data_IF_302728166323
#
_entry.id   IF_302728166323
#
_cell.length_a   1.000
_cell.length_b   1.000
_cell.length_c   1.000
_cell.angle_alpha   90.00
_cell.angle_beta   90.00
_cell.angle_gamma   90.00
#
_symmetry.space_group_name_H-M   'P 1'
#
loop_
_entity.id
_entity.type
_entity.pdbx_description
1 polymer ?
#
# COMPACT_ATOMS: atom_id res chain seq x y z
N UNK A 1 2.95 -13.74 -11.94
CA UNK A 1 2.08 -13.11 -11.24
C UNK A 1 2.63 -11.80 -10.42
N UNK A 2 1.76 -10.94 -11.33
CA UNK A 2 1.85 -9.13 -10.18
C UNK A 2 1.93 -9.29 -9.03
N UNK A 3 1.28 -9.90 -7.98
CA UNK A 3 0.84 -9.76 -6.44
C UNK A 3 2.22 -9.88 -5.82
N UNK A 4 3.11 -10.62 -6.19
CA UNK A 4 4.31 -10.36 -5.24
C UNK A 4 4.89 -8.93 -5.58
N UNK A 5 5.07 -8.76 -6.24
CA UNK A 5 5.82 -7.49 -6.70
C UNK A 5 5.31 -6.61 -5.91
N UNK A 6 4.14 -6.22 -5.69
CA UNK A 6 3.02 -5.24 -5.47
C UNK A 6 3.44 -5.36 -3.61
N UNK A 7 3.61 -6.44 -3.16
CA UNK A 7 4.32 -6.47 -1.77
C UNK A 7 5.62 -5.97 -1.78
N UNK A 8 6.30 -6.27 -3.18
CA UNK A 8 7.46 -5.54 -2.70
C UNK A 8 8.05 -4.10 -3.18
N UNK A 9 6.92 -3.13 -3.45
CA UNK A 9 6.71 -2.19 -4.22
C UNK A 9 6.80 -0.98 -3.09
N UNK A 10 7.77 -0.37 -4.04
CA UNK A 10 8.71 1.21 -2.70
C UNK A 10 7.04 1.75 -2.31
N UNK A 11 5.85 2.11 -2.85
CA UNK A 11 4.53 2.72 -2.06
C UNK A 11 4.22 1.74 -1.15
N UNK A 12 3.77 0.75 -1.15
CA UNK A 12 2.81 -0.32 -0.60
C UNK A 12 4.10 -0.46 0.52
N UNK A 13 5.10 -0.84 1.00
CA UNK A 13 6.45 -0.44 1.81
C UNK A 13 6.27 0.72 2.62
N UNK A 14 6.27 1.50 2.20
CA UNK A 14 6.08 2.97 2.52
C UNK A 14 5.05 3.43 3.05
N UNK A 15 3.44 2.80 2.60
CA UNK A 15 2.43 2.70 3.26
C UNK A 15 2.57 1.88 4.74
N UNK A 16 2.82 0.36 4.60
CA UNK A 16 2.82 -0.29 5.41
C UNK A 16 3.30 0.16 6.36
N UNK A 17 4.85 0.57 6.54
CA UNK A 17 5.67 0.88 7.69
C UNK A 17 5.17 2.35 8.27
N UNK A 18 4.33 3.24 7.57
CA UNK A 18 3.75 4.44 8.34
C UNK A 18 1.97 4.23 9.01
N UNK A 19 1.88 2.97 8.78
CA UNK A 19 1.07 2.46 9.21
C UNK A 19 0.98 2.38 10.89
N UNK A 20 0.45 2.62 11.91
CA UNK A 20 0.26 2.47 13.17
C UNK A 20 -0.24 1.37 13.76
N UNK A 21 0.86 0.95 14.58
CA UNK A 21 1.07 -0.79 14.94
C UNK A 21 1.53 -0.10 16.53
N UNK A 22 0.13 -1.37 17.80
CA UNK A 22 0.37 -1.36 19.15
C UNK A 22 1.74 -2.47 19.01
N UNK A 23 2.84 -1.76 20.31
CA UNK A 23 3.85 -2.54 20.29
C UNK A 23 3.60 -2.90 21.79
N UNK A 24 4.33 -3.98 22.20
CA UNK A 24 4.18 -4.64 23.68
C UNK A 24 4.79 -3.65 24.57
N UNK A 25 5.98 -2.87 24.53
CA UNK A 25 6.82 -2.21 25.55
C UNK A 25 6.18 -0.44 25.49
N UNK A 26 4.50 -0.30 24.50
CA UNK A 26 4.49 1.23 24.50
C UNK A 26 2.68 1.45 24.81
N UNK A 27 2.11 2.31 25.45
CA UNK A 27 0.86 2.41 26.05
C UNK A 27 -0.01 2.71 24.34
N UNK A 28 0.93 3.51 23.19
CA UNK A 28 0.34 4.06 22.24
C UNK A 28 0.75 3.41 21.06
N UNK A 29 -0.17 3.60 19.82
CA UNK A 29 0.24 2.81 18.88
C UNK A 29 1.19 3.72 17.90
N UNK A 30 2.48 3.30 17.07
CA UNK A 30 3.69 3.86 16.82
C UNK A 30 3.52 3.29 15.76
N UNK A 31 4.03 4.01 14.61
CA UNK A 31 4.47 3.80 13.17
C UNK A 31 5.68 2.35 13.50
N UNK A 32 5.88 1.87 12.25
CA UNK A 32 7.89 1.21 11.99
C UNK A 32 8.73 1.67 11.96
N UNK A 33 8.26 3.37 11.27
CA UNK A 33 9.16 4.22 11.18
C UNK A 33 9.49 5.14 12.35
N UNK A 34 8.71 5.02 13.38
CA UNK A 34 8.73 6.32 14.48
C UNK A 34 9.80 4.86 15.33
N UNK A 35 8.75 3.26 15.56
CA UNK A 35 9.75 2.80 16.67
C UNK A 35 11.03 2.27 16.00
N UNK A 36 11.13 1.81 14.71
CA UNK A 36 12.73 1.43 14.19
C UNK A 36 13.75 2.78 14.39
N UNK A 37 13.38 3.94 14.24
CA UNK A 37 14.04 5.09 14.43
C UNK A 37 14.72 6.07 15.50
N UNK A 38 13.20 5.99 16.16
CA UNK A 38 13.34 6.78 17.45
C UNK A 38 13.00 5.76 18.65
N UNK A 39 12.58 4.32 18.78
CA UNK A 39 12.72 4.36 19.99
C UNK A 39 13.81 2.75 20.70
N UNK A 40 14.21 2.30 19.12
CA UNK A 40 15.35 1.05 18.64
C UNK A 40 16.58 1.64 18.82
N UNK A 41 16.78 3.08 18.90
CA UNK A 41 18.28 3.71 18.64
C UNK A 41 18.68 3.65 20.45
N UNK A 42 20.12 2.73 20.88
CA UNK A 42 20.83 3.05 22.17
C UNK A 42 20.99 4.51 21.82
N UNK A 43 20.35 5.37 23.56
CA UNK A 43 20.22 6.55 23.60
C UNK A 43 19.29 7.34 23.72
N UNK A 44 18.18 6.89 22.61
CA UNK A 44 16.65 8.12 22.92
C UNK A 44 15.80 7.75 23.85
N UNK A 45 15.72 6.78 24.57
CA UNK A 45 15.34 6.71 26.38
C UNK A 45 14.54 8.58 26.92
N UNK A 46 16.17 9.05 26.91
CA UNK A 46 16.04 10.42 26.85
C UNK A 46 14.81 11.63 26.22
N UNK A 47 14.31 10.85 25.21
CA UNK A 47 13.10 12.19 23.81
C UNK A 47 11.53 11.53 24.18
N UNK A 48 11.18 10.75 24.91
CA UNK A 48 10.02 10.30 25.16
C UNK A 48 9.34 11.36 25.74
N UNK A 49 10.19 11.97 27.03
CA UNK A 49 9.35 12.83 28.16
C UNK A 49 9.77 14.53 27.63
N UNK A 50 10.20 14.43 26.26
CA UNK A 50 9.82 16.26 25.74
C UNK A 50 8.24 16.02 24.86
N UNK A 51 8.28 15.42 24.06
CA UNK A 51 7.12 15.25 23.12
C UNK A 51 5.68 14.77 23.77
N UNK A 52 5.53 14.65 24.68
CA UNK A 52 3.59 14.32 25.20
C UNK A 52 3.24 15.06 26.28
N UNK A 53 4.10 16.62 26.64
CA UNK A 53 3.65 17.11 27.83
C UNK A 53 2.90 18.14 26.96
N UNK A 54 1.56 18.10 26.43
CA UNK A 54 0.91 19.27 26.10
C UNK A 54 0.63 18.80 24.47
N UNK A 55 -0.39 18.73 24.25
CA UNK A 55 -1.65 18.50 23.41
C UNK A 55 -2.80 17.71 23.09
N UNK A 56 -3.54 17.63 23.66
CA UNK A 56 -5.17 17.18 23.51
C UNK A 56 -6.16 18.44 23.33
N UNK A 57 -6.18 18.45 21.72
CA UNK A 57 -7.24 18.85 21.09
C UNK A 57 -7.16 20.74 21.04
N UNK A 58 -7.10 21.07 19.92
CA UNK A 58 -7.02 22.63 19.29
C UNK A 58 -7.53 22.40 17.61
N UNK A 59 -9.07 21.95 17.42
CA UNK A 59 -9.44 22.37 15.90
C UNK A 59 -9.94 24.11 16.81
N UNK A 60 -9.23 25.07 15.96
CA UNK A 60 -9.59 26.48 15.73
C UNK A 60 -8.87 26.89 14.67
N UNK A 61 -8.99 27.75 13.58
CA UNK A 61 -8.66 29.04 12.84
C UNK A 61 -7.56 29.82 13.46
N UNK A 62 -6.20 30.38 13.45
CA UNK A 62 -6.25 31.79 13.50
C UNK A 62 -4.29 31.86 13.00
N UNK A 63 -4.13 32.50 12.18
CA UNK A 63 -2.84 33.17 11.98
C UNK A 63 -1.81 32.95 12.61
N UNK A 64 -0.58 33.06 11.72
CA UNK A 64 1.25 33.35 11.92
C UNK A 64 1.46 32.74 13.21
N UNK A 65 2.50 32.32 13.75
CA UNK A 65 3.96 32.17 12.93
C UNK A 65 4.34 30.83 13.51
N UNK A 66 5.48 30.54 12.82
CA UNK A 66 6.33 29.29 13.18
C UNK A 66 6.36 28.20 13.91
N UNK A 67 5.70 26.88 12.99
CA UNK A 67 5.46 26.07 12.99
C UNK A 67 6.08 25.40 12.02
N UNK A 68 7.32 24.77 12.14
CA UNK A 68 8.28 23.60 11.36
C UNK A 68 7.12 22.32 10.81
N UNK A 69 6.69 22.70 9.58
CA UNK A 69 5.85 21.29 8.78
C UNK A 69 7.26 20.92 8.42
N UNK A 70 6.96 19.62 8.40
CA UNK A 70 6.89 18.54 8.29
C UNK A 70 6.67 18.21 6.58
N UNK A 71 7.49 19.19 6.35
CA UNK A 71 7.09 19.49 4.64
C UNK A 71 7.56 17.98 4.18
N UNK A 72 6.31 17.34 3.95
CA UNK A 72 6.82 16.39 2.28
C UNK A 72 6.97 17.39 1.33
N UNK A 73 7.94 17.67 0.80
CA UNK A 73 8.75 18.02 -0.09
C UNK A 73 7.99 18.13 -1.66
N UNK A 74 6.95 18.92 -1.56
CA UNK A 74 6.53 18.84 -2.90
C UNK A 74 7.42 19.75 -4.14
N UNK A 75 8.50 19.23 -4.31
CA UNK A 75 9.12 18.97 -5.65
C UNK A 75 8.79 18.40 -6.59
N UNK A 76 8.15 19.29 -7.78
CA UNK A 76 7.70 18.24 -8.83
C UNK A 76 8.36 17.48 -9.31
N UNK A 77 8.59 15.99 -8.88
CA UNK A 77 9.08 15.40 -9.96
C UNK A 77 8.54 14.66 -9.78
N UNK A 78 8.02 13.31 -10.88
CA UNK A 78 7.36 12.32 -11.55
C UNK A 78 8.16 11.28 -10.56
N UNK A 79 8.94 10.67 -9.33
CA UNK A 79 9.33 9.80 -8.79
C UNK A 79 9.51 9.85 -7.13
N UNK A 80 9.11 8.47 -6.56
CA UNK A 80 9.54 8.50 -5.34
C UNK A 80 10.77 8.77 -4.88
N UNK A 81 11.24 9.61 -3.71
CA UNK A 81 12.44 9.67 -3.13
C UNK A 81 12.50 9.12 -1.66
N UNK A 82 13.30 8.68 -1.95
CA UNK A 82 13.75 7.84 -0.21
C UNK A 82 14.85 8.16 0.44
N UNK A 83 14.42 8.37 1.85
CA UNK A 83 15.77 8.81 3.23
C UNK A 83 16.12 7.53 3.40
N UNK A 84 17.49 7.85 3.82
CA UNK A 84 18.52 6.58 4.05
C UNK A 84 17.77 5.57 5.12
N UNK A 85 16.84 6.07 5.90
CA UNK A 85 16.20 5.47 7.27
C UNK A 85 15.38 4.65 6.49
N UNK A 86 14.52 5.49 5.66
CA UNK A 86 13.48 4.49 5.46
C UNK A 86 13.89 3.13 4.49
N UNK A 87 15.02 3.52 3.57
CA UNK A 87 15.25 2.22 2.67
C UNK A 87 16.08 1.22 3.76
N UNK A 88 16.54 1.51 4.56
CA UNK A 88 16.78 0.64 5.93
C UNK A 88 15.61 -0.32 6.46
N UNK A 89 14.70 0.67 6.63
CA UNK A 89 13.54 0.20 7.52
C UNK A 89 12.14 -0.59 6.50
N UNK A 90 12.60 -0.75 5.13
CA UNK A 90 11.89 -1.23 3.68
C UNK A 90 12.85 -2.08 3.66
N UNK A 91 13.71 -2.39 3.77
CA UNK A 91 14.75 -3.48 3.72
C UNK A 91 14.46 -4.92 4.51
N UNK A 92 13.84 -3.56 6.34
CA UNK A 92 13.78 -5.22 6.91
C UNK A 92 12.13 -5.52 6.87
N UNK A 93 11.42 -4.51 6.30
CA UNK A 93 10.13 -5.51 5.99
C UNK A 93 10.32 -6.25 4.60
N UNK A 94 10.81 -6.16 3.78
CA UNK A 94 10.72 -6.93 2.63
C UNK A 94 11.34 -8.45 3.18
N UNK A 95 12.38 -8.36 4.44
CA UNK A 95 12.17 -9.81 5.06
C UNK A 95 11.21 -10.02 5.59
N UNK A 96 10.53 -9.35 6.52
CA UNK A 96 9.38 -9.87 7.22
C UNK A 96 8.29 -10.32 6.44
N UNK A 97 7.91 -9.44 5.32
CA UNK A 97 6.18 -9.78 4.99
C UNK A 97 6.78 -10.14 3.54
N UNK A 98 6.18 -11.67 3.81
CA UNK A 98 6.45 -12.90 2.75
C UNK A 98 4.87 -13.11 2.35
N UNK A 99 4.83 -12.90 0.90
CA UNK A 99 3.75 -14.00 0.07
C UNK A 99 3.89 -14.38 -1.18
N UNK A 100 3.55 -15.46 -0.91
CA UNK A 100 3.24 -16.85 -1.61
C UNK A 100 2.27 -16.93 -2.31
N UNK A 101 2.23 -17.24 -3.53
CA UNK A 101 1.35 -17.36 -4.71
C UNK A 101 1.54 -18.95 -5.14
N UNK A 102 0.26 -19.72 -4.61
CA UNK A 102 -0.05 -21.14 -5.43
C UNK A 102 -0.85 -20.69 -6.34
N UNK A 103 0.10 -20.79 -7.87
CA UNK A 103 -1.03 -20.79 -9.06
C UNK A 103 -1.51 -22.02 -9.24
N UNK A 104 -1.18 -23.33 -8.59
CA UNK A 104 -2.20 -24.47 -9.44
C UNK A 104 -3.55 -24.54 -8.36
N UNK A 105 -3.44 -24.06 -7.23
CA UNK A 105 -4.15 -24.32 -6.36
C UNK A 105 -5.37 -22.78 -5.88
N UNK A 106 -4.58 -21.36 -6.88
CA UNK A 106 -5.29 -20.49 -6.58
C UNK A 106 -5.45 -19.82 -5.03
N UNK A 107 -4.65 -19.98 -4.49
CA UNK A 107 -4.35 -19.12 -3.40
C UNK A 107 -3.55 -18.21 -3.22
N UNK A 108 -3.61 -17.18 -2.46
CA UNK A 108 -2.11 -16.68 -1.68
C UNK A 108 -1.98 -16.80 -0.47
N UNK A 109 -0.56 -16.88 -0.03
CA UNK A 109 -0.28 -16.94 1.30
C UNK A 109 0.20 -15.66 1.88
N UNK A 110 -0.26 -14.91 2.20
CA UNK A 110 0.39 -13.64 3.18
C UNK A 110 0.88 -14.43 4.85
N UNK A 111 2.31 -14.07 5.07
CA UNK A 111 2.78 -14.06 6.29
C UNK A 111 3.53 -12.84 6.81
N UNK A 112 4.13 -12.79 8.23
CA UNK A 112 4.93 -12.13 8.36
C UNK A 112 5.35 -12.12 9.83
N UNK A 113 6.88 -12.49 9.71
CA UNK A 113 7.22 -12.75 10.90
C UNK A 113 8.29 -11.50 11.92
N UNK A 114 7.97 -11.59 12.76
CA UNK A 114 8.40 -10.81 14.11
C UNK A 114 8.64 -11.75 15.33
N UNK A 115 9.63 -10.71 15.99
CA UNK A 115 9.76 -11.45 17.52
C UNK A 115 8.82 -10.87 18.53
N UNK A 116 7.61 -10.79 18.17
CA UNK A 116 6.24 -10.54 18.83
C UNK A 116 5.33 -10.73 18.06
N UNK A 117 4.68 -12.00 18.85
CA UNK A 117 3.50 -13.14 18.34
C UNK A 117 2.30 -11.92 17.94
N UNK A 118 1.93 -10.74 18.33
CA UNK A 118 0.78 -9.88 18.42
C UNK A 118 1.05 -9.24 17.31
N UNK A 119 2.37 -8.28 17.22
CA UNK A 119 2.73 -7.83 16.31
C UNK A 119 2.75 -8.24 14.72
N UNK A 120 3.12 -9.93 14.66
CA UNK A 120 3.34 -10.18 13.75
C UNK A 120 1.82 -10.66 12.66
N UNK A 121 0.84 -10.70 13.90
CA UNK A 121 -0.88 -10.94 13.56
C UNK A 121 -1.23 -9.25 12.96
N UNK A 122 -0.74 -8.45 13.65
CA UNK A 122 -0.95 -7.17 13.04
C UNK A 122 -0.44 -6.91 11.88
N UNK A 123 0.65 -6.94 11.66
CA UNK A 123 1.56 -6.99 10.45
C UNK A 123 0.90 -7.65 9.37
N UNK A 124 0.55 -8.85 9.27
CA UNK A 124 -0.38 -9.81 8.48
C UNK A 124 -1.02 -9.17 7.99
N UNK A 125 -2.04 -8.71 8.72
CA UNK A 125 -3.57 -8.41 9.11
C UNK A 125 -3.46 -6.91 8.11
N UNK A 126 -2.99 -6.47 8.40
CA UNK A 126 -2.51 -4.70 8.02
C UNK A 126 -2.17 -4.65 7.06
N UNK A 127 -1.02 -5.93 6.28
CA UNK A 127 -0.67 -6.35 5.03
C UNK A 127 -1.72 -7.12 4.09
N UNK A 128 -2.54 -7.51 4.51
CA UNK A 128 -3.71 -8.09 4.26
C UNK A 128 -4.50 -7.03 3.59
N UNK A 129 -5.25 -5.91 4.30
CA UNK A 129 -6.08 -5.08 3.77
C UNK A 129 -5.41 -3.93 2.66
N UNK A 130 -4.51 -4.38 3.06
CA UNK A 130 -3.34 -3.05 2.03
C UNK A 130 -3.12 -3.66 0.74
N UNK A 131 -3.17 -4.76 0.51
CA UNK A 131 -2.34 -5.74 -0.63
C UNK A 131 -3.82 -5.93 -1.07
N UNK A 132 -4.90 -6.25 -0.81
CA UNK A 132 -6.41 -6.26 -0.75
C UNK A 132 -6.92 -4.71 -1.83
N UNK A 133 -6.75 -3.97 -1.17
CA UNK A 133 -6.67 -2.74 -2.02
C UNK A 133 -5.97 -2.74 -2.87
N UNK A 134 -4.56 -2.45 -2.83
CA UNK A 134 -4.04 -1.90 -3.96
C UNK A 134 -4.31 -3.36 -4.90
N UNK A 135 -4.50 -4.31 -5.04
CA UNK A 135 -4.90 -5.27 -6.13
C UNK A 135 -5.97 -4.83 -6.74
N UNK A 136 -7.20 -4.62 -5.82
CA UNK A 136 -8.98 -3.76 -6.56
C UNK A 136 -8.55 -2.74 -6.69
N UNK A 137 -7.78 -1.79 -6.87
CA UNK A 137 -7.66 -0.38 -7.46
C UNK A 137 -6.63 -0.72 -8.65
N UNK A 138 -5.46 -1.42 -8.49
CA UNK A 138 -4.86 -1.38 -10.11
C UNK A 138 -5.67 -2.69 -10.80
N UNK A 139 -6.67 -3.71 -10.64
CA UNK A 139 -7.81 -4.83 -11.43
C UNK A 139 -8.47 -3.19 -11.92
N UNK A 140 -8.65 -2.83 -11.25
CA UNK A 140 -10.29 -1.81 -12.01
C UNK A 140 -10.17 -0.55 -12.22
N UNK A 141 -8.97 -0.17 -12.68
CA UNK A 141 -8.48 1.18 -13.00
C UNK A 141 -8.87 1.56 -14.11
N UNK A 142 -8.67 0.88 -15.22
CA UNK A 142 -9.46 0.82 -16.68
C UNK A 142 -10.61 1.16 -16.28
N UNK A 143 -11.35 0.04 -15.74
CA UNK A 143 -12.94 0.32 -15.66
C UNK A 143 -13.35 1.54 -14.85
N UNK A 144 -12.52 1.85 -13.81
CA UNK A 144 -13.11 3.21 -13.38
C UNK A 144 -12.63 4.38 -14.21
N UNK A 145 -11.67 4.38 -14.83
CA UNK A 145 -11.06 5.73 -15.88
C UNK A 145 -11.91 6.01 -17.00
N UNK A 146 -12.56 4.30 -17.58
CA UNK A 146 -13.65 4.47 -18.51
C UNK A 146 -15.21 5.42 -17.88
N UNK A 147 -15.11 4.85 -16.70
CA UNK A 147 -16.56 5.06 -15.66
C UNK A 147 -16.42 6.43 -15.95
N UNK A 148 -15.59 7.12 -15.54
CA UNK A 148 -15.50 8.59 -15.15
C UNK A 148 -15.36 9.02 -16.38
N UNK A 149 -14.78 9.01 -17.12
CA UNK A 149 -14.69 9.32 -18.57
C UNK A 149 -16.20 9.48 -19.77
N UNK A 150 -16.89 8.42 -19.17
CA UNK A 150 -18.72 8.40 -19.66
C UNK A 150 -19.12 9.06 -18.79
N UNK A 151 -19.07 9.53 -17.79
CA UNK A 151 -19.88 10.31 -16.82
C UNK A 151 -19.80 11.45 -16.69
N UNK A 152 -18.29 12.13 -17.22
CA UNK A 152 -18.06 13.50 -17.87
C UNK A 152 -19.02 13.48 -18.91
N UNK A 153 -18.76 13.07 -20.25
CA UNK A 153 -18.93 13.15 -21.45
C UNK A 153 -20.83 13.13 -21.14
N UNK A 154 -21.46 11.85 -20.41
CA UNK A 154 -22.85 12.16 -20.19
C UNK A 154 -23.56 13.17 -19.67
N UNK A 155 -23.10 13.62 -18.62
CA UNK A 155 -23.10 15.24 -17.56
C UNK A 155 -23.27 16.28 -18.66
N UNK A 156 -22.01 16.61 -19.56
CA UNK A 156 -22.08 17.40 -20.53
C UNK A 156 -23.18 17.77 -21.58
N UNK A 157 -23.45 16.09 -22.14
CA UNK A 157 -24.01 15.84 -22.87
C UNK A 157 -26.02 15.99 -22.39
N UNK A 158 -26.12 15.47 -21.76
CA UNK A 158 -27.31 15.91 -20.67
C UNK A 158 -28.11 17.09 -20.58
N UNK A 159 -26.86 18.36 -20.30
CA UNK A 159 -26.72 19.60 -20.73
C UNK A 159 -27.66 20.58 -21.74
N UNK A 160 -26.68 19.54 -22.74
CA UNK A 160 -26.72 19.96 -24.29
C UNK A 160 -28.08 19.36 -24.74
N UNK A 161 -28.73 18.39 -24.11
CA UNK A 161 -30.22 18.04 -24.70
C UNK A 161 -31.32 18.43 -23.83
N UNK A 162 -31.01 18.74 -22.26
CA UNK A 162 -31.67 19.72 -21.87
C UNK A 162 -31.84 20.98 -22.55
N UNK A 163 -31.30 22.04 -22.74
CA UNK A 163 -30.67 23.43 -23.74
C UNK A 163 -31.60 22.94 -24.65
N UNK A 164 -31.37 22.01 -25.91
CA UNK A 164 -32.02 21.83 -27.24
C UNK A 164 -33.46 21.87 -26.66
N UNK A 165 -33.77 20.68 -25.89
CA UNK A 165 -35.06 20.55 -25.21
C UNK A 165 -36.11 21.79 -24.66
N UNK A 166 -35.20 23.01 -24.35
CA UNK A 166 -35.79 23.85 -23.68
C UNK A 166 -35.99 25.38 -25.34
N UNK A 167 -34.94 24.77 -26.02
CA UNK A 167 -34.92 25.90 -27.32
C UNK A 167 -36.05 25.40 -27.89
N UNK A 168 -36.49 24.46 -28.55
CA UNK A 168 -37.58 23.65 -29.23
C UNK A 168 -38.93 23.90 -28.27
N UNK A 169 -39.25 23.90 -26.81
CA UNK A 169 -40.30 24.44 -26.19
C UNK A 169 -40.17 25.57 -26.56
N UNK A 170 -39.67 26.77 -26.15
CA UNK A 170 -39.66 27.97 -26.65
C UNK A 170 -40.27 28.59 -27.67
N UNK A 171 -39.89 27.83 -28.88
CA UNK A 171 -40.21 28.04 -30.44
C UNK A 171 -41.38 27.60 -30.12
N UNK A 172 -41.81 26.65 -30.21
CA UNK A 172 -43.57 26.13 -29.96
C UNK A 172 -44.13 27.17 -29.51
N UNK A 173 -43.78 27.39 -28.28
CA UNK A 173 -44.72 28.51 -27.49
C UNK A 173 -45.27 29.64 -28.09
N UNK A 174 -44.08 29.95 -28.65
CA UNK A 174 -43.84 31.63 -29.36
C UNK A 174 -44.54 31.27 -30.22
N UNK A 175 -44.99 29.99 -31.02
CA UNK A 175 -45.28 30.15 -32.75
C UNK A 175 -46.29 29.03 -32.56
N UNK A 176 -47.19 29.08 -31.39
CA UNK A 176 -48.42 28.07 -31.62
C UNK A 176 -49.47 28.10 -32.83
N UNK A 177 -49.50 28.99 -33.58
CA UNK A 177 -50.78 29.42 -34.99
C UNK A 177 -49.90 29.53 -36.20
N UNK A 178 -48.03 29.72 -36.25
CA UNK A 178 -47.85 30.45 -37.08
C UNK A 178 -48.05 29.53 -38.33
N UNK A 179 -48.40 29.77 -39.73
CA UNK A 179 -48.41 28.91 -40.91
C UNK A 179 -47.36 29.15 -42.23
N UNK A 180 -46.52 30.42 -41.60
CA UNK A 180 -45.25 30.26 -42.19
C UNK A 180 -44.54 29.56 -42.23
N UNK A 181 -43.95 29.08 -43.37
CA UNK A 181 -43.41 27.92 -44.24
C UNK A 181 -41.70 28.04 -43.36
N UNK A 182 -41.29 29.29 -43.11
CA UNK A 182 -39.95 29.52 -42.57
C UNK A 182 -40.41 29.40 -41.11
N UNK A 183 -40.90 29.25 -40.39
CA UNK A 183 -41.31 28.96 -39.17
C UNK A 183 -41.26 27.26 -39.11
N UNK A 184 -42.13 26.69 -39.98
CA UNK A 184 -42.29 25.11 -40.19
C UNK A 184 -40.44 25.00 -40.11
N UNK A 185 -39.79 25.04 -41.20
CA UNK A 185 -38.29 25.00 -41.26
C UNK A 185 -37.70 24.90 -40.45
N UNK A 186 -37.89 26.03 -39.84
CA UNK A 186 -37.33 26.22 -38.14
C UNK A 186 -38.12 25.24 -37.15
N UNK A 187 -38.63 25.21 -36.82
CA UNK A 187 -38.73 24.39 -35.72
C UNK A 187 -38.56 22.73 -35.93
N UNK A 188 -38.57 22.18 -37.66
CA UNK A 188 -38.16 20.99 -38.21
C UNK A 188 -36.52 21.19 -38.04
N UNK A 189 -36.05 21.94 -37.69
CA UNK A 189 -34.48 22.07 -37.54
C UNK A 189 -34.45 21.85 -36.28
N UNK A 190 -35.30 22.86 -35.24
CA UNK A 190 -34.90 22.44 -33.29
C UNK A 190 -35.32 21.17 -33.11
N UNK A 191 -36.52 20.38 -33.83
CA UNK A 191 -36.63 19.03 -33.75
C UNK A 191 -35.99 18.17 -34.45
N UNK A 192 -35.08 18.44 -35.07
CA UNK A 192 -33.77 17.86 -35.58
C UNK A 192 -32.50 17.55 -34.41
N UNK A 193 -32.25 19.16 -34.02
CA UNK A 193 -31.54 18.72 -33.09
C UNK A 193 -31.62 18.20 -31.61
N UNK A 194 -32.54 18.60 -31.01
CA UNK A 194 -33.22 17.76 -29.95
C UNK A 194 -33.28 16.43 -30.05
N UNK A 195 -33.74 15.82 -31.51
CA UNK A 195 -33.49 14.41 -31.90
C UNK A 195 -32.31 14.30 -31.68
N UNK A 196 -31.20 14.66 -32.08
CA UNK A 196 -30.40 14.15 -32.26
C UNK A 196 -29.59 14.41 -30.99
N UNK A 197 -29.81 15.51 -29.83
CA UNK A 197 -29.26 15.52 -28.70
C UNK A 197 -29.88 14.30 -27.51
N UNK A 198 -30.90 14.21 -28.09
CA UNK A 198 -31.69 12.98 -27.07
C UNK A 198 -30.72 12.18 -27.44
N UNK A 199 -30.07 11.29 -28.82
CA UNK A 199 -30.22 9.81 -29.18
C UNK A 199 -29.07 9.83 -28.70
N UNK A 200 -27.94 10.83 -28.37
CA UNK A 200 -26.63 11.04 -27.88
C UNK A 200 -26.62 10.67 -26.47
N UNK A 201 -27.17 11.59 -25.84
CA UNK A 201 -27.56 11.39 -24.33
C UNK A 201 -28.30 9.91 -23.72
N UNK A 202 -29.27 9.43 -24.50
CA UNK A 202 -29.67 8.10 -24.34
C UNK A 202 -28.63 7.55 -24.44
N UNK A 203 -27.97 7.58 -25.35
CA UNK A 203 -26.87 5.93 -25.83
C UNK A 203 -25.88 6.13 -24.67
N UNK A 204 -25.17 7.53 -24.14
CA UNK A 204 -24.58 7.86 -22.98
C UNK A 204 -25.07 7.42 -21.95
N UNK A 205 -25.89 7.56 -21.40
CA UNK A 205 -27.24 6.58 -20.60
C UNK A 205 -27.09 5.23 -20.18
N UNK A 206 -26.73 4.37 -21.62
CA UNK A 206 -27.15 2.89 -21.38
C UNK A 206 -25.68 2.96 -21.43
N UNK A 207 -24.40 3.52 -22.06
CA UNK A 207 -22.89 3.10 -22.15
C UNK A 207 -22.66 3.41 -19.87
N UNK A 208 -22.90 4.35 -19.92
CA UNK A 208 -23.03 4.40 -18.14
C UNK A 208 -23.14 3.27 -17.08
N UNK A 209 -24.52 3.05 -17.44
CA UNK A 209 -24.64 1.99 -16.80
C UNK A 209 -23.94 0.56 -17.65
N UNK A 210 -23.54 0.30 -18.26
CA UNK A 210 -22.63 -0.64 -19.10
C UNK A 210 -21.39 -0.25 -17.61
N UNK A 211 -20.78 0.42 -18.01
CA UNK A 211 -19.26 0.98 -17.17
C UNK A 211 -19.82 0.52 -15.74
N UNK A 212 -20.53 0.97 -15.22
CA UNK A 212 -20.75 1.10 -13.63
C UNK A 212 -21.26 -1.17 -13.29
N UNK A 213 -21.55 -1.18 -14.72
CA UNK A 213 -21.76 -2.79 -14.57
C UNK A 213 -20.22 -3.44 -14.75
N UNK A 214 -19.89 -2.84 -15.60
CA UNK A 214 -17.93 -3.37 -15.68
C UNK A 214 -17.08 -3.51 -14.30
N UNK A 215 -17.27 -2.22 -13.92
CA UNK A 215 -16.54 -1.76 -12.22
C UNK A 215 -16.74 -2.72 -11.25
N UNK A 216 -18.07 -3.33 -11.41
CA UNK A 216 -18.39 -4.16 -9.86
C UNK A 216 -18.05 -5.32 -10.60
N UNK A 217 -18.43 -5.62 -11.96
CA UNK A 217 -17.91 -7.11 -12.81
C UNK A 217 -16.34 -7.86 -12.34
N UNK A 218 -15.48 -6.46 -12.71
CA UNK A 218 -13.67 -6.24 -12.66
C UNK A 218 -13.43 -6.51 -11.30
N UNK A 219 -14.10 -6.02 -10.34
CA UNK A 219 -13.79 -6.17 -8.63
C UNK A 219 -13.54 -7.21 -8.07
N UNK A 220 -12.70 -7.56 -7.79
CA UNK A 220 -12.16 -9.01 -7.21
C UNK A 220 -12.53 -9.21 -5.96
N UNK A 221 -13.04 -9.82 -6.10
CA UNK A 221 -14.11 -10.74 -4.22
C UNK A 221 -12.59 -11.48 -3.76
N UNK A 222 -12.10 -10.93 -2.69
CA UNK A 222 -11.48 -12.28 -2.31
C UNK A 222 -12.20 -13.08 -0.94
N UNK A 223 -11.67 -14.00 -0.93
CA UNK A 223 -12.17 -15.12 0.14
C UNK A 223 -11.44 -15.45 0.89
N UNK A 224 -11.32 -15.43 2.38
CA UNK A 224 -10.30 -15.39 3.41
C UNK A 224 -10.43 -17.20 3.92
N UNK A 225 -9.19 -17.97 3.06
CA UNK A 225 -9.68 -19.57 4.06
C UNK A 225 -8.99 -19.41 4.98
N UNK A 226 -8.42 -19.24 5.32
CA UNK A 226 -7.30 -18.92 6.43
C UNK A 226 -7.06 -17.53 6.89
N UNK A 227 -8.06 -17.07 8.01
CA UNK A 227 -7.85 -16.03 9.12
C UNK A 227 -6.68 -15.85 10.01
N UNK A 228 -6.28 -14.27 9.72
CA UNK A 228 -4.65 -14.43 10.74
C UNK A 228 -5.33 -14.48 11.94
N UNK A 229 -4.34 -15.64 12.67
CA UNK A 229 -4.19 -15.78 14.39
C UNK A 229 -2.91 -15.24 14.79
N UNK A 230 -3.27 -14.94 16.07
CA UNK A 230 -2.32 -14.62 16.75
C UNK A 230 -1.08 -16.06 17.11
N UNK A 231 0.20 -16.14 16.45
CA UNK A 231 1.28 -17.46 16.88
C UNK A 231 0.99 -17.80 18.32
N UNK A 232 1.18 -19.48 18.43
CA UNK A 232 1.56 -19.31 20.03
C UNK A 232 3.04 -20.42 20.04
N UNK A 233 3.12 -21.12 19.00
CA UNK A 233 4.63 -21.39 18.76
C UNK A 233 5.24 -21.00 18.29
N UNK A 234 6.52 -20.93 18.21
CA UNK A 234 7.61 -19.64 17.21
C UNK A 234 8.38 -20.82 15.65
N UNK A 235 8.10 -19.78 15.32
CA UNK A 235 8.99 -20.63 13.41
C UNK A 235 10.25 -21.04 13.65
N UNK A 236 10.69 -20.70 14.89
CA UNK A 236 12.35 -20.90 14.90
C UNK A 236 12.55 -22.55 15.43
N UNK A 237 13.07 -23.23 13.97
CA UNK A 237 13.93 -24.84 14.58
C UNK A 237 15.19 -24.88 15.79
N UNK A 238 14.62 -24.28 16.50
CA UNK A 238 15.98 -24.57 17.60
C UNK A 238 16.33 -25.56 17.58
N UNK A 239 16.24 -26.60 17.35
CA UNK A 239 16.69 -27.56 17.23
C UNK A 239 17.95 -27.92 16.33
N UNK A 240 17.85 -27.17 15.07
CA UNK A 240 18.73 -27.26 13.84
C UNK A 240 19.83 -26.01 14.53
N UNK A 241 19.86 -24.48 15.16
CA UNK A 241 20.68 -24.45 15.94
C UNK A 241 21.49 -25.20 17.28
N UNK A 242 20.67 -25.42 17.59
CA UNK A 242 21.45 -26.44 18.80
C UNK A 242 22.70 -28.11 18.43
N UNK A 243 22.08 -28.56 17.11
CA UNK A 243 22.87 -29.50 16.22
C UNK A 243 24.12 -28.27 15.93
N UNK A 244 24.49 -27.39 15.04
CA UNK A 244 25.25 -26.27 14.69
C UNK A 244 25.81 -26.11 15.39
N UNK A 245 25.76 -25.65 16.65
CA UNK A 245 26.74 -25.29 17.86
C UNK A 245 27.13 -26.28 18.44
N UNK A 246 26.22 -27.52 18.94
CA UNK A 246 26.78 -29.05 19.29
C UNK A 246 27.94 -29.54 18.08
N UNK A 247 27.95 -29.01 16.95
CA UNK A 247 29.16 -29.87 15.74
C UNK A 247 30.08 -28.82 16.01
N UNK A 248 29.94 -27.41 16.34
CA UNK A 248 30.74 -26.20 16.05
C UNK A 248 31.63 -26.33 17.65
N UNK A 249 31.03 -27.08 18.59
CA UNK A 249 32.21 -27.13 19.58
C UNK A 249 32.53 -28.39 19.68
N UNK A 250 32.30 -29.67 19.00
CA UNK A 250 32.73 -30.81 18.79
C UNK A 250 34.49 -30.60 17.63
N UNK A 251 33.98 -30.04 16.94
CA UNK A 251 35.22 -29.34 15.78
C UNK A 251 36.49 -28.19 16.41
N UNK A 252 35.75 -27.46 17.51
CA UNK A 252 36.91 -26.29 18.31
C UNK A 252 37.14 -27.54 19.39
N UNK A 253 36.75 -27.81 20.01
CA UNK A 253 37.37 -29.33 21.25
C UNK A 253 38.36 -29.75 20.34
N UNK A 254 38.13 -30.82 19.52
CA UNK A 254 39.53 -31.64 18.62
C UNK A 254 40.18 -30.53 17.91
N UNK A 255 39.91 -29.45 17.45
CA UNK A 255 41.32 -28.74 16.90
C UNK A 255 41.68 -28.00 18.36
N UNK A 256 41.22 -27.34 19.79
CA UNK A 256 42.58 -27.53 20.65
C UNK A 256 43.21 -28.49 21.13
N UNK A 257 43.09 -29.78 21.22
CA UNK A 257 43.46 -31.02 21.46
C UNK A 257 45.14 -31.24 20.80
N UNK A 258 44.44 -31.15 18.89
CA UNK A 258 45.23 -31.18 18.32
C UNK A 258 46.33 -29.99 17.83
N UNK A 259 45.59 -28.68 18.51
CA UNK A 259 46.98 -27.58 18.15
C UNK A 259 47.99 -27.96 19.36
N UNK A 260 47.20 -27.88 20.97
CA UNK A 260 48.30 -28.01 21.85
C UNK A 260 49.32 -29.02 21.90
N UNK A 261 49.40 -30.30 20.85
CA UNK A 261 49.72 -31.44 20.92
C UNK A 261 50.33 -31.05 19.84
N UNK A 262 50.48 -30.54 18.89
CA UNK A 262 51.32 -29.81 17.90
C UNK A 262 52.20 -28.98 18.18
N UNK A 263 52.07 -27.78 18.70
CA UNK A 263 52.55 -26.67 19.17
C UNK A 263 53.04 -27.20 20.38
N UNK A 264 53.28 -28.13 21.47
CA UNK A 264 53.55 -29.19 22.11
C UNK A 264 54.83 -29.60 21.17
N UNK A 265 55.25 -30.48 20.06
CA UNK A 265 56.08 -30.98 19.30
C UNK A 265 56.82 -29.68 18.57
N UNK A 266 56.04 -29.46 17.94
CA UNK A 266 57.09 -28.16 18.00
C UNK A 266 57.81 -27.21 19.08
N UNK A 267 57.78 -26.88 19.91
CA UNK A 267 58.51 -26.05 20.61
C UNK A 267 59.64 -27.21 21.13
N UNK A 268 58.88 -28.80 21.60
CA UNK A 268 60.39 -29.73 22.07
C UNK A 268 61.17 -29.82 20.66
N UNK A 269 61.02 -29.54 19.32
CA UNK A 269 61.72 -29.45 18.30
C UNK A 269 62.74 -28.29 18.22
N UNK A 270 61.93 -26.94 18.65
CA UNK A 270 62.56 -25.71 18.32
C UNK A 270 63.82 -26.16 19.69
N UNK A 271 63.66 -25.67 21.32
CA UNK A 271 63.91 -26.17 22.41
C UNK A 271 65.56 -27.11 21.67
N UNK A 272 65.46 -27.93 21.04
CA UNK A 272 66.63 -29.19 21.05
C UNK A 272 67.64 -28.59 19.49
N UNK A 273 66.73 -27.30 18.70
CA UNK A 273 68.13 -27.02 17.97
C UNK A 273 68.95 -25.93 18.02
N UNK A 274 68.39 -25.19 19.70
CA UNK A 274 69.12 -24.09 19.72
C UNK A 274 69.64 -24.73 21.08
N UNK A 275 70.66 -25.25 21.88
CA UNK A 275 71.58 -25.40 23.00
C UNK A 275 72.66 -23.91 22.62
N UNK A 276 72.09 -23.56 23.84
CA UNK A 276 73.20 -21.97 24.61
C UNK A 276 74.44 -21.89 23.93
#
# INVERSE_FOLDING_TARGET
>A
MVYPQIVKSVPFQLELMNTPFQFPEQDQPLTFYTYFNEVKKPGALGLLKKYTIGLPGVIAESGNDDNQQLASDQSSNDYISLTKEQEKIRKQLDNTVNLEVNDKDGYLTLSATTLDPELAAQLTKKAQALLQNTITEFKIEKAKNQLEFIEERYNEKKKAFEEAQATLARFRDRNKNVTSALARTQEEQLQNEYQLAFEVYSQLAQQLEQAQIQVKEDTPVFSVLKPVTVPLEDDTSGAMTLIIFTFLGVVTAIGWIFGKEFLGTVKKQWNEHHPE
#
